data_IF_365303945920
#
_entry.id   IF_365303945920
#
_cell.length_a   1.000
_cell.length_b   1.000
_cell.length_c   1.000
_cell.angle_alpha   90.00
_cell.angle_beta   90.00
_cell.angle_gamma   90.00
#
_symmetry.space_group_name_H-M   'P 1'
#
loop_
_entity.id
_entity.type
_entity.pdbx_description
1 polymer ?
#
# COMPACT_ATOMS: atom_id res chain seq x y z
N UNK A 1 3.38 -5.62 -20.01
CA UNK A 1 3.26 -7.21 -19.26
C UNK A 1 1.49 -7.53 -19.16
N UNK A 2 1.04 -7.69 -20.15
CA UNK A 2 -0.84 -8.14 -19.85
C UNK A 2 -1.17 -9.26 -19.21
N UNK A 3 -1.97 -9.15 -18.43
CA UNK A 3 -3.01 -9.79 -17.33
C UNK A 3 -4.02 -10.21 -18.16
N UNK A 4 -4.17 -11.60 -18.09
CA UNK A 4 -5.62 -12.11 -18.44
C UNK A 4 -6.49 -13.12 -17.66
N UNK A 5 -7.82 -13.20 -17.45
CA UNK A 5 -8.06 -13.98 -17.01
C UNK A 5 -8.83 -15.13 -18.22
N UNK A 6 -8.78 -16.53 -17.54
CA UNK A 6 -9.25 -17.69 -18.64
C UNK A 6 -10.51 -17.84 -17.52
N UNK A 7 -11.81 -17.36 -18.75
CA UNK A 7 -13.31 -17.81 -17.84
C UNK A 7 -13.60 -19.14 -17.79
N UNK A 8 -12.79 -20.14 -17.70
CA UNK A 8 -13.42 -21.56 -18.04
C UNK A 8 -12.37 -22.22 -16.66
N UNK A 9 -11.63 -21.27 -16.22
CA UNK A 9 -10.87 -22.76 -15.31
C UNK A 9 -9.96 -21.65 -13.68
N UNK A 10 -10.39 -19.51 -13.79
CA UNK A 10 -9.82 -19.35 -12.70
C UNK A 10 -8.76 -19.01 -12.65
N UNK A 11 -7.36 -19.76 -13.40
CA UNK A 11 -6.12 -19.14 -13.26
C UNK A 11 -5.78 -18.29 -14.03
N UNK A 12 -5.02 -17.59 -13.22
CA UNK A 12 -3.98 -16.83 -13.74
C UNK A 12 -2.75 -17.08 -14.25
N UNK A 13 -3.00 -17.32 -15.49
CA UNK A 13 -1.47 -17.89 -16.53
C UNK A 13 -0.56 -16.43 -16.19
N UNK A 14 0.57 -15.98 -16.54
CA UNK A 14 1.41 -15.33 -17.71
C UNK A 14 2.18 -15.94 -18.38
N UNK A 15 2.00 -15.14 -19.90
CA UNK A 15 2.71 -15.35 -20.62
C UNK A 15 3.81 -14.05 -21.39
N UNK A 16 4.77 -14.96 -21.47
CA UNK A 16 5.89 -13.76 -22.17
C UNK A 16 6.68 -13.88 -23.21
N UNK A 17 5.66 -14.10 -24.20
CA UNK A 17 6.79 -14.16 -25.91
C UNK A 17 5.72 -13.29 -27.00
N UNK A 18 6.10 -12.92 -28.10
CA UNK A 18 5.28 -12.42 -29.26
C UNK A 18 4.58 -13.40 -30.37
N UNK A 19 5.07 -14.35 -30.10
CA UNK A 19 4.38 -15.50 -30.84
C UNK A 19 2.99 -16.01 -30.58
N UNK A 20 2.81 -16.17 -28.90
CA UNK A 20 1.52 -15.55 -27.91
C UNK A 20 0.46 -15.06 -28.31
N UNK A 21 0.80 -13.87 -28.86
CA UNK A 21 -0.04 -12.81 -29.34
C UNK A 21 -1.09 -12.82 -30.20
N UNK A 22 -0.27 -14.01 -31.37
CA UNK A 22 -1.32 -14.56 -32.17
C UNK A 22 -2.17 -15.03 -32.44
N UNK A 23 -2.18 -15.92 -31.33
CA UNK A 23 -3.08 -17.22 -30.68
C UNK A 23 -4.62 -16.11 -29.97
N UNK A 24 -4.10 -14.76 -29.95
CA UNK A 24 -5.24 -14.41 -28.81
C UNK A 24 -6.38 -13.54 -30.35
N UNK A 25 -5.89 -13.29 -31.65
CA UNK A 25 -6.79 -12.73 -32.45
C UNK A 25 -7.65 -13.66 -33.41
N UNK A 26 -7.72 -15.02 -32.80
CA UNK A 26 -8.34 -15.81 -32.80
C UNK A 26 -9.44 -16.02 -32.18
N UNK A 27 -9.81 -15.77 -31.39
CA UNK A 27 -10.52 -15.57 -29.75
C UNK A 27 -11.37 -14.91 -29.08
N UNK A 28 -12.64 -14.41 -29.26
CA UNK A 28 -13.57 -13.64 -28.48
C UNK A 28 -12.47 -13.38 -26.56
N UNK A 29 -11.82 -12.73 -26.50
CA UNK A 29 -11.13 -11.96 -25.22
C UNK A 29 -11.74 -10.83 -25.08
N UNK A 30 -12.22 -10.43 -23.89
CA UNK A 30 -12.48 -9.07 -23.93
C UNK A 30 -11.14 -8.35 -23.06
N UNK A 31 -10.33 -7.30 -23.54
CA UNK A 31 -9.18 -6.69 -22.79
C UNK A 31 -9.68 -5.82 -21.94
N UNK A 32 -9.17 -6.00 -20.79
CA UNK A 32 -9.39 -5.07 -19.38
C UNK A 32 -8.11 -4.30 -19.03
N UNK A 33 -8.19 -2.95 -19.46
CA UNK A 33 -6.94 -1.80 -19.32
C UNK A 33 -6.42 -1.68 -18.24
N UNK A 34 -5.00 -2.14 -17.76
CA UNK A 34 -4.14 -2.34 -16.55
C UNK A 34 -3.95 -1.17 -16.11
N UNK A 35 -5.09 -0.21 -16.49
CA UNK A 35 -3.84 1.73 -15.67
C UNK A 35 -4.30 1.90 -14.25
N UNK A 36 -5.12 1.40 -13.53
CA UNK A 36 -5.04 1.63 -12.14
C UNK A 36 -4.36 1.09 -11.29
N UNK A 37 -3.72 -0.19 -11.28
CA UNK A 37 -2.18 -0.94 -10.04
C UNK A 37 -1.25 -1.05 -10.71
N UNK A 38 -0.26 -0.13 -10.09
CA UNK A 38 0.63 -0.52 -10.50
C UNK A 38 1.30 -0.78 -9.31
N UNK A 39 0.60 -0.86 -7.79
CA UNK A 39 1.48 -1.36 -6.66
C UNK A 39 1.64 -2.55 -5.73
N UNK A 40 1.29 -3.65 -6.64
CA UNK A 40 2.24 -4.88 -6.24
C UNK A 40 3.01 -5.21 -7.73
N UNK A 41 4.10 -4.96 -7.31
CA UNK A 41 5.01 -6.21 -8.05
C UNK A 41 4.83 -7.49 -7.55
N UNK A 42 4.89 -8.15 -8.08
CA UNK A 42 4.44 -9.86 -7.75
C UNK A 42 5.50 -10.09 -6.38
N UNK A 43 5.33 -10.21 -5.58
CA UNK A 43 6.71 -10.88 -4.88
C UNK A 43 6.62 -12.01 -4.72
N UNK A 44 6.10 -13.19 -6.01
CA UNK A 44 6.41 -14.52 -6.19
C UNK A 44 6.29 -14.80 -7.58
N UNK A 45 6.99 -14.67 -7.87
CA UNK A 45 7.42 -15.22 -9.45
C UNK A 45 8.60 -14.79 -10.10
N UNK A 46 9.25 -16.36 -10.29
CA UNK A 46 11.26 -16.60 -10.59
C UNK A 46 11.74 -16.83 -9.20
N UNK A 47 11.61 -17.88 -8.65
CA UNK A 47 12.83 -18.80 -8.06
C UNK A 47 13.49 -19.34 -9.03
N UNK A 48 14.33 -18.45 -10.07
CA UNK A 48 15.72 -19.45 -10.87
C UNK A 48 16.70 -19.38 -9.83
N UNK A 49 17.26 -20.19 -9.87
CA UNK A 49 18.51 -20.58 -8.90
C UNK A 49 19.40 -19.61 -9.09
N UNK A 50 19.94 -18.97 -8.09
CA UNK A 50 20.78 -18.04 -8.49
C UNK A 50 22.20 -18.91 -8.52
N UNK A 51 22.24 -19.48 -9.07
CA UNK A 51 23.68 -20.55 -9.34
C UNK A 51 24.44 -20.33 -10.59
N UNK A 52 24.65 -19.20 -11.23
CA UNK A 52 25.22 -18.84 -12.17
C UNK A 52 26.92 -18.19 -11.37
N UNK A 53 27.82 -18.79 -11.34
CA UNK A 53 29.35 -18.62 -10.79
C UNK A 53 29.23 -16.87 -11.63
N UNK A 54 29.16 -16.57 -12.82
CA UNK A 54 29.19 -14.97 -13.36
C UNK A 54 28.66 -13.87 -13.09
N UNK A 55 27.20 -14.46 -12.73
CA UNK A 55 26.49 -13.06 -12.34
C UNK A 55 26.79 -13.06 -11.13
N UNK A 56 27.22 -13.81 -9.98
CA UNK A 56 27.25 -13.19 -8.59
C UNK A 56 28.86 -12.54 -9.00
N UNK A 57 29.69 -12.86 -9.72
CA UNK A 57 31.29 -12.05 -9.43
C UNK A 57 30.70 -10.84 -10.18
N UNK A 58 29.96 -10.62 -10.61
CA UNK A 58 29.77 -9.01 -11.69
C UNK A 58 29.00 -8.24 -10.35
N UNK A 59 28.14 -9.07 -9.82
CA UNK A 59 27.28 -8.42 -8.57
C UNK A 59 27.93 -7.99 -7.51
N UNK A 60 29.17 -8.84 -7.20
CA UNK A 60 30.58 -8.32 -5.92
C UNK A 60 31.00 -7.05 -6.50
N UNK A 61 31.17 -6.92 -7.79
CA UNK A 61 31.89 -5.91 -8.32
C UNK A 61 31.24 -4.62 -8.58
N UNK A 62 29.72 -5.01 -8.34
CA UNK A 62 29.02 -3.46 -7.89
C UNK A 62 28.88 -3.41 -6.58
N UNK A 63 28.72 -4.07 -6.14
CA UNK A 63 28.67 -4.19 -4.37
C UNK A 63 30.16 -3.23 -3.77
N UNK A 64 31.07 -3.84 -4.12
CA UNK A 64 32.13 -3.13 -3.78
C UNK A 64 32.88 -1.54 -4.40
N UNK A 65 32.27 -1.14 -5.49
CA UNK A 65 32.10 -0.14 -5.92
C UNK A 65 31.15 0.98 -5.07
N UNK A 66 29.72 0.33 -4.56
CA UNK A 66 29.06 1.39 -4.35
C UNK A 66 29.25 1.08 -2.47
N UNK A 67 30.74 0.77 -1.92
CA UNK A 67 30.77 0.58 -0.37
C UNK A 67 29.29 -0.06 0.50
N UNK A 68 29.23 -1.59 -0.56
CA UNK A 68 28.51 -2.13 0.21
C UNK A 68 28.72 -3.19 0.91
N UNK A 69 28.53 -3.80 1.75
CA UNK A 69 28.76 -5.47 2.04
C UNK A 69 28.19 -6.37 0.78
N UNK A 70 29.29 -7.43 0.31
CA UNK A 70 28.44 -7.87 -0.40
C UNK A 70 27.65 -9.58 -0.27
N UNK A 71 27.63 -9.31 1.18
CA UNK A 71 26.58 -10.60 1.54
C UNK A 71 25.08 -9.77 1.71
N UNK A 72 24.60 -8.27 2.06
CA UNK A 72 23.86 -7.30 2.26
C UNK A 72 23.26 -7.09 0.96
N UNK A 73 24.34 -7.07 0.04
CA UNK A 73 23.83 -7.06 -1.45
C UNK A 73 22.85 -8.12 -2.07
N UNK A 74 23.80 -8.90 -2.07
CA UNK A 74 23.63 -10.38 -2.44
C UNK A 74 22.47 -11.16 -1.74
N UNK A 75 21.82 -11.02 -0.67
CA UNK A 75 21.08 -11.45 -0.18
C UNK A 75 19.82 -10.34 -0.34
N UNK A 76 19.56 -9.03 -0.72
CA UNK A 76 18.62 -8.18 -1.33
C UNK A 76 18.52 -8.48 -2.28
N UNK A 77 19.34 -8.91 -3.33
CA UNK A 77 19.25 -9.27 -4.60
C UNK A 77 18.40 -10.71 -4.75
N UNK A 78 18.52 -11.60 -3.77
CA UNK A 78 17.40 -13.17 -4.08
C UNK A 78 16.24 -13.00 -4.45
N UNK A 79 15.33 -11.46 -3.62
CA UNK A 79 14.13 -10.99 -3.68
C UNK A 79 13.66 -10.30 -5.09
N UNK A 80 15.19 -10.48 -5.54
CA UNK A 80 14.20 -9.85 -6.91
C UNK A 80 15.49 -9.95 -8.37
N UNK A 81 15.66 -10.92 -8.63
CA UNK A 81 16.81 -11.29 -9.37
C UNK A 81 16.52 -10.30 -10.64
N UNK A 82 15.51 -10.08 -11.45
CA UNK A 82 15.44 -9.04 -12.46
C UNK A 82 16.70 -8.20 -12.67
N UNK A 83 16.84 -7.51 -10.75
CA UNK A 83 17.77 -6.69 -10.80
C UNK A 83 19.31 -7.13 -11.17
N UNK A 84 19.91 -8.31 -11.43
CA UNK A 84 21.24 -8.10 -11.84
C UNK A 84 21.41 -8.23 -13.25
N UNK A 85 20.32 -7.85 -14.03
CA UNK A 85 20.51 -7.70 -15.88
C UNK A 85 20.77 -5.93 -15.96
N UNK A 86 20.48 -5.00 -14.26
CA UNK A 86 20.51 -4.17 -14.93
C UNK A 86 21.94 -3.14 -15.22
N UNK A 87 22.51 -2.46 -15.76
CA UNK A 87 23.97 -2.36 -16.06
C UNK A 87 24.55 -1.53 -14.97
N UNK A 88 25.92 -1.84 -14.22
CA UNK A 88 26.57 -1.03 -13.39
C UNK A 88 26.15 0.17 -13.18
N UNK A 89 26.20 1.29 -14.46
CA UNK A 89 26.18 2.65 -14.89
C UNK A 89 24.85 3.13 -14.24
N UNK A 90 23.77 2.47 -14.42
CA UNK A 90 22.78 2.96 -13.93
C UNK A 90 22.65 2.19 -12.13
N UNK A 91 22.90 1.32 -11.56
CA UNK A 91 23.33 1.50 -10.29
C UNK A 91 24.25 2.32 -9.48
N UNK A 92 25.20 2.90 -10.17
CA UNK A 92 25.89 3.98 -9.48
C UNK A 92 25.41 4.99 -9.58
N UNK A 93 24.45 5.66 -10.89
CA UNK A 93 24.14 7.11 -10.79
C UNK A 93 22.63 7.30 -10.08
N UNK A 94 22.05 5.83 -9.90
CA UNK A 94 21.10 5.44 -8.76
C UNK A 94 21.17 6.20 -7.55
N UNK A 95 22.44 4.96 -6.84
CA UNK A 95 22.95 5.56 -5.92
C UNK A 95 23.13 6.78 -5.48
N UNK A 96 24.38 7.49 -5.90
CA UNK A 96 24.82 8.61 -6.04
C UNK A 96 23.58 9.80 -5.81
N UNK A 97 22.63 9.05 -6.31
CA UNK A 97 21.22 10.40 -6.56
C UNK A 97 20.96 10.64 -5.23
N UNK A 98 20.57 9.22 -4.78
CA UNK A 98 20.09 8.95 -3.40
C UNK A 98 20.64 9.15 -1.60
N UNK A 99 21.74 8.72 -2.06
CA UNK A 99 23.19 9.45 -1.34
C UNK A 99 23.32 10.83 -0.87
N UNK A 100 23.15 11.15 -2.58
CA UNK A 100 22.96 12.89 -2.27
C UNK A 100 21.96 13.35 -1.68
N UNK A 101 20.67 12.70 -1.61
CA UNK A 101 19.64 13.37 -0.94
C UNK A 101 19.34 12.99 0.33
N UNK A 102 20.79 12.45 0.92
CA UNK A 102 20.74 11.83 2.55
C UNK A 102 20.45 10.23 3.54
N UNK A 103 20.52 9.58 2.23
CA UNK A 103 20.31 8.38 2.08
C UNK A 103 21.23 7.49 2.58
N UNK A 104 21.16 7.05 3.46
CA UNK A 104 22.67 5.93 3.66
C UNK A 104 23.36 4.95 2.93
N UNK A 105 24.06 3.86 2.30
CA UNK A 105 23.91 3.31 1.50
C UNK A 105 23.23 2.06 1.89
N UNK A 106 23.09 1.37 2.98
CA UNK A 106 22.41 0.15 2.84
C UNK A 106 20.58 1.07 3.04
N UNK A 107 20.14 2.47 3.17
CA UNK A 107 19.47 2.19 3.09
C UNK A 107 19.02 2.72 1.71
N UNK A 108 19.81 2.82 1.10
CA UNK A 108 19.66 3.47 -0.50
C UNK A 108 19.72 1.74 -1.03
N UNK A 109 19.87 0.83 -0.85
CA UNK A 109 19.79 -0.72 -1.21
C UNK A 109 18.23 -0.76 -0.42
N UNK A 110 17.91 -0.55 0.48
CA UNK A 110 16.83 -1.28 0.73
C UNK A 110 15.95 -0.34 -0.31
N UNK A 111 15.73 0.68 -0.13
CA UNK A 111 15.01 1.41 -1.24
C UNK A 111 14.58 0.97 -2.56
N UNK A 112 15.58 0.52 -2.95
CA UNK A 112 16.17 0.20 -4.33
C UNK A 112 15.17 -1.33 -4.37
N UNK A 113 15.61 -2.08 -3.45
CA UNK A 113 15.11 -3.77 -3.23
C UNK A 113 13.55 -3.57 -3.50
N UNK A 114 12.63 -2.52 -2.39
CA UNK A 114 11.82 -2.74 -2.21
C UNK A 114 10.90 -2.18 -3.29
N UNK A 115 11.80 -1.29 -3.93
CA UNK A 115 11.11 -0.77 -5.53
C UNK A 115 12.12 -0.17 -6.52
N UNK A 116 12.27 -1.57 -7.00
CA UNK A 116 12.89 -1.55 -7.90
C UNK A 116 12.94 -0.92 -9.33
N UNK A 117 11.45 0.00 -10.04
CA UNK A 117 11.33 0.67 -10.59
C UNK A 117 11.98 1.99 -10.74
N UNK A 118 12.65 1.99 -9.80
CA UNK A 118 13.63 3.43 -9.32
C UNK A 118 14.62 3.02 -10.06
N UNK A 119 15.18 1.82 -10.49
CA UNK A 119 16.91 1.84 -11.16
C UNK A 119 16.31 2.09 -12.43
N UNK A 120 15.55 2.09 -13.06
CA UNK A 120 14.91 1.87 -14.28
C UNK A 120 14.75 3.10 -14.53
N UNK A 121 14.04 4.35 -13.58
CA UNK A 121 13.67 5.72 -14.20
C UNK A 121 15.14 6.51 -13.78
N UNK A 122 14.93 7.61 -14.43
CA UNK A 122 15.58 8.37 -15.21
C UNK A 122 15.76 9.44 -13.70
N UNK A 123 17.39 9.14 -13.13
CA UNK A 123 18.05 10.22 -11.97
C UNK A 123 17.26 11.46 -11.45
N UNK A 124 17.08 12.65 -12.94
CA UNK A 124 16.44 13.67 -12.78
C UNK A 124 14.80 13.58 -12.19
N UNK A 125 13.79 12.27 -12.72
CA UNK A 125 12.96 12.16 -12.25
C UNK A 125 12.41 12.21 -10.79
N UNK A 126 13.35 11.27 -10.32
CA UNK A 126 12.91 11.08 -8.73
C UNK A 126 13.83 12.71 -7.94
N UNK A 127 15.15 13.26 -8.09
CA UNK A 127 14.87 13.97 -7.92
C UNK A 127 14.65 15.16 -8.15
N UNK A 128 13.24 15.22 -8.45
CA UNK A 128 12.78 16.40 -8.88
C UNK A 128 11.66 15.97 -7.58
N UNK A 129 11.28 14.51 -7.53
CA UNK A 129 10.39 13.88 -6.22
C UNK A 129 10.94 14.46 -4.77
N UNK A 130 12.06 14.41 -4.41
CA UNK A 130 12.89 14.83 -3.36
C UNK A 130 12.40 16.44 -3.16
N UNK A 131 12.75 17.14 -4.37
CA UNK A 131 12.42 18.82 -4.33
C UNK A 131 10.82 19.06 -4.03
N UNK A 132 10.24 18.72 -4.87
CA UNK A 132 8.56 18.23 -4.23
C UNK A 132 8.55 17.83 -2.62
N UNK A 133 8.87 16.79 -2.14
CA UNK A 133 8.57 16.59 -0.85
C UNK A 133 9.37 17.37 0.46
N UNK A 134 10.38 17.98 -0.17
CA UNK A 134 11.18 18.67 0.57
C UNK A 134 10.02 20.16 0.81
N UNK A 135 9.61 20.88 -0.24
CA UNK A 135 8.79 21.58 -0.58
C UNK A 135 7.31 22.18 0.16
N UNK A 136 6.99 20.76 0.94
CA UNK A 136 5.45 20.58 1.82
C UNK A 136 5.73 20.79 3.06
N UNK A 137 6.51 21.10 3.75
CA UNK A 137 7.62 21.64 4.81
C UNK A 137 6.69 20.30 6.15
N UNK A 138 6.82 19.03 5.72
CA UNK A 138 6.99 18.16 6.73
C UNK A 138 8.13 17.64 7.58
N UNK A 139 8.93 18.50 7.38
CA UNK A 139 10.41 18.39 8.00
C UNK A 139 11.60 17.37 7.40
N UNK A 140 12.33 17.40 7.15
CA UNK A 140 13.43 16.81 6.26
C UNK A 140 13.96 15.33 6.75
N UNK A 141 13.41 15.24 8.15
CA UNK A 141 13.89 14.00 8.62
C UNK A 141 12.15 12.90 8.70
N UNK A 142 11.30 13.59 8.56
CA UNK A 142 9.95 12.90 8.52
C UNK A 142 9.53 12.63 6.61
N UNK A 143 10.20 13.57 5.93
CA UNK A 143 10.25 13.13 4.73
C UNK A 143 11.06 11.80 3.99
N UNK A 144 12.63 12.21 4.53
CA UNK A 144 13.18 11.07 4.04
C UNK A 144 12.79 10.06 5.22
N UNK A 145 12.55 9.64 6.01
CA UNK A 145 11.61 8.70 6.66
C UNK A 145 10.44 8.04 5.52
N UNK A 146 9.49 8.89 5.20
CA UNK A 146 8.77 8.92 3.99
C UNK A 146 9.18 8.06 2.99
N UNK A 147 10.10 8.37 2.57
CA UNK A 147 10.32 7.92 1.32
C UNK A 147 11.04 6.53 1.74
N UNK A 148 11.63 6.36 2.20
CA UNK A 148 12.31 5.14 2.63
C UNK A 148 11.40 3.88 3.11
N UNK A 149 10.03 4.30 3.54
CA UNK A 149 9.01 3.58 3.81
C UNK A 149 8.47 3.49 2.35
N UNK A 150 7.95 4.40 1.30
CA UNK A 150 7.03 4.62 0.30
C UNK A 150 7.88 5.09 -0.91
N UNK A 151 9.09 4.10 -1.51
CA UNK A 151 9.96 4.69 -2.59
C UNK A 151 8.91 5.25 -3.61
N UNK A 152 7.88 4.86 -4.00
CA UNK A 152 7.48 5.05 -5.41
C UNK A 152 6.95 6.51 -4.98
N UNK A 153 6.82 7.09 -3.81
CA UNK A 153 6.75 8.65 -3.88
C UNK A 153 7.31 9.78 -4.25
N UNK A 154 8.71 9.09 -4.59
CA UNK A 154 9.32 10.18 -5.08
C UNK A 154 9.70 10.10 -6.93
N UNK A 155 8.14 9.19 -7.05
CA UNK A 155 7.47 9.65 -8.67
C UNK A 155 6.32 10.47 -9.06
N UNK A 156 5.82 10.61 -7.74
CA UNK A 156 4.28 11.50 -7.73
C UNK A 156 5.01 13.01 -8.08
N UNK A 157 4.08 13.28 -9.13
CA UNK A 157 3.73 14.78 -9.44
C UNK A 157 3.71 16.04 -8.39
N UNK A 158 4.65 17.08 -8.39
CA UNK A 158 4.60 17.71 -7.43
C UNK A 158 3.34 18.55 -6.62
N UNK A 159 2.42 18.78 -7.97
CA UNK A 159 0.83 19.73 -7.54
C UNK A 159 -0.10 18.23 -6.87
N UNK A 160 0.06 16.89 -7.12
CA UNK A 160 -0.45 16.31 -5.92
C UNK A 160 -0.13 15.95 -5.09
N UNK A 161 1.28 15.98 -5.16
CA UNK A 161 1.73 16.19 -3.54
C UNK A 161 1.17 17.20 -3.11
N UNK A 162 1.41 18.39 -3.06
CA UNK A 162 1.02 19.72 -2.38
C UNK A 162 -0.35 19.55 -2.64
N UNK A 163 -1.58 19.71 -3.04
CA UNK A 163 -2.42 19.06 -3.21
C UNK A 163 -3.23 18.34 -1.86
N UNK A 164 -2.64 16.99 -2.05
CA UNK A 164 -2.70 15.92 -1.29
C UNK A 164 -2.17 16.26 0.26
N UNK A 165 -1.10 16.61 0.43
CA UNK A 165 -0.30 17.10 1.44
C UNK A 165 -1.69 18.49 1.91
N UNK A 166 -1.77 19.53 1.47
CA UNK A 166 -2.53 20.45 2.08
C UNK A 166 -3.95 19.76 2.72
N UNK A 167 -4.54 18.66 1.78
CA UNK A 167 -6.21 17.91 2.36
C UNK A 167 -5.72 17.02 3.83
N UNK A 168 -4.86 16.15 3.70
CA UNK A 168 -4.42 15.58 5.48
C UNK A 168 -3.80 16.31 6.32
N UNK A 169 -2.76 17.95 6.18
CA UNK A 169 -2.90 18.83 7.07
C UNK A 169 -4.40 19.25 7.76
N UNK A 170 -5.53 19.50 6.57
CA UNK A 170 -6.71 19.75 7.17
C UNK A 170 -7.40 18.48 8.44
N UNK A 171 -7.35 17.25 8.42
CA UNK A 171 -7.75 16.05 9.21
C UNK A 171 -6.20 15.74 10.70
N UNK A 172 -5.68 16.56 10.21
CA UNK A 172 -4.38 16.34 11.28
C UNK A 172 -3.05 16.95 11.30
N UNK A 173 -1.79 16.48 12.17
CA UNK A 173 -0.78 17.49 12.46
C UNK A 173 0.03 16.91 11.20
N UNK A 174 1.66 17.47 11.09
CA UNK A 174 2.12 17.11 10.06
C UNK A 174 3.25 15.67 10.49
N UNK A 175 3.11 15.55 11.89
CA UNK A 175 3.71 14.10 12.70
C UNK A 175 2.70 13.04 12.03
N UNK A 176 1.24 13.72 12.26
CA UNK A 176 -0.12 12.56 11.77
C UNK A 176 0.24 12.29 10.17
N UNK A 177 0.26 13.56 9.40
CA UNK A 177 0.11 13.20 7.95
C UNK A 177 1.56 12.24 7.46
N UNK A 178 2.34 12.17 8.17
CA UNK A 178 3.57 11.65 7.82
C UNK A 178 3.52 9.92 8.09
N UNK A 179 2.66 9.77 9.17
CA UNK A 179 1.96 8.32 9.46
C UNK A 179 1.04 8.30 8.95
N UNK A 180 0.23 8.78 8.30
CA UNK A 180 -0.84 8.26 7.68
C UNK A 180 -0.46 7.94 6.17
N UNK A 181 0.56 8.39 6.06
CA UNK A 181 1.14 8.01 4.32
C UNK A 181 2.01 6.97 4.41
N UNK A 182 2.58 6.82 5.57
CA UNK A 182 3.33 5.42 5.63
C UNK A 182 2.24 3.92 5.98
N UNK A 183 1.35 4.09 6.57
CA UNK A 183 0.32 3.28 7.09
C UNK A 183 -0.49 2.91 5.65
N UNK A 184 -1.01 4.00 5.10
CA UNK A 184 -1.84 3.99 4.42
C UNK A 184 -1.70 4.60 3.18
N UNK A 185 -0.54 4.41 1.98
CA UNK A 185 0.07 4.75 1.25
C UNK A 185 -0.93 5.43 -0.42
N UNK A 186 -1.27 4.43 -0.69
CA UNK A 186 -2.87 4.78 -1.57
C UNK A 186 -3.82 6.34 -0.89
N UNK A 187 -3.73 6.83 0.33
CA UNK A 187 -4.07 7.56 0.51
C UNK A 187 -3.57 8.86 -0.75
N UNK A 188 -2.60 9.22 -0.95
CA UNK A 188 -1.56 9.91 -2.16
C UNK A 188 -2.44 9.84 -3.83
N UNK A 189 -3.48 9.02 -4.05
CA UNK A 189 -4.48 8.66 -4.65
C UNK A 189 -5.44 8.26 -4.88
N UNK A 190 -6.38 8.08 -3.39
CA UNK A 190 -7.69 7.85 -3.20
C UNK A 190 -8.59 9.13 -3.63
N UNK A 191 -9.78 9.04 -4.28
CA UNK A 191 -10.75 10.31 -4.07
C UNK A 191 -10.76 11.10 -2.18
N UNK A 192 -10.54 12.03 -2.47
CA UNK A 192 -10.42 12.92 -1.01
C UNK A 192 -11.94 12.70 -0.73
N UNK A 193 -13.47 12.65 -1.31
CA UNK A 193 -14.60 12.67 -0.49
C UNK A 193 -14.83 11.18 -0.17
N UNK A 194 -13.77 9.95 -0.96
CA UNK A 194 -13.98 8.55 -0.32
C UNK A 194 -12.86 8.41 1.19
N UNK A 195 -12.20 9.49 1.58
CA UNK A 195 -10.89 10.09 2.72
C UNK A 195 -12.25 10.19 3.65
N UNK A 196 -12.83 11.18 3.27
CA UNK A 196 -13.74 12.02 3.96
C UNK A 196 -14.77 11.41 4.89
N UNK A 197 -15.30 10.28 3.82
CA UNK A 197 -16.26 9.39 4.42
C UNK A 197 -16.00 8.44 4.52
N UNK A 198 -14.85 7.70 5.13
CA UNK A 198 -14.26 6.88 5.74
C UNK A 198 -13.83 7.31 7.14
N UNK A 199 -13.37 9.06 7.19
CA UNK A 199 -13.41 9.40 8.37
C UNK A 199 -14.64 10.23 8.98
N UNK A 200 -15.56 10.32 8.86
CA UNK A 200 -17.36 10.69 9.01
C UNK A 200 -17.34 9.18 9.88
N UNK A 201 -17.47 7.90 9.10
CA UNK A 201 -17.94 6.52 9.84
C UNK A 201 -16.93 6.28 10.77
N UNK A 202 -16.17 6.76 10.98
CA UNK A 202 -15.16 6.12 12.13
C UNK A 202 -15.02 7.18 13.21
N UNK A 203 -15.03 8.78 12.91
CA UNK A 203 -14.83 9.79 14.40
C UNK A 203 -16.13 10.53 14.63
N UNK A 204 -17.62 10.23 13.58
CA UNK A 204 -18.25 11.14 13.96
C UNK A 204 -19.66 9.87 14.14
N UNK A 205 -19.89 8.63 13.01
CA UNK A 205 -20.57 7.49 13.29
C UNK A 205 -20.15 6.88 14.08
N UNK A 206 -19.26 6.03 14.57
CA UNK A 206 -18.84 4.61 14.80
C UNK A 206 -17.92 5.90 16.66
N UNK A 207 -17.86 7.07 16.74
CA UNK A 207 -17.42 7.67 18.05
C UNK A 207 -15.90 7.24 17.96
N UNK A 208 -15.05 7.26 17.13
CA UNK A 208 -13.13 6.75 17.47
C UNK A 208 -13.10 7.54 17.79
N UNK A 209 -11.76 8.10 18.94
CA UNK A 209 -10.69 9.50 18.73
C UNK A 209 -9.92 9.66 17.81
N UNK A 210 -10.33 10.51 17.03
CA UNK A 210 -9.01 11.16 15.48
C UNK A 210 -8.17 10.52 16.20
N UNK A 211 -7.32 10.32 16.92
CA UNK A 211 -5.65 10.46 17.58
C UNK A 211 -5.65 8.83 17.19
N UNK A 212 -6.64 7.96 17.52
CA UNK A 212 -6.69 6.20 17.02
C UNK A 212 -6.52 5.84 15.51
N UNK A 213 -7.79 7.08 14.98
CA UNK A 213 -7.67 6.87 13.20
C UNK A 213 -6.59 7.04 12.62
N UNK A 214 -6.17 7.57 13.35
CA UNK A 214 -5.06 8.82 12.68
C UNK A 214 -3.91 8.09 12.54
N UNK A 215 -3.48 7.38 13.59
CA UNK A 215 -2.23 5.87 13.69
C UNK A 215 -2.95 4.53 13.42
N UNK A 216 -3.71 4.03 13.19
CA UNK A 216 -3.78 2.73 12.87
C UNK A 216 -3.66 2.64 10.92
N UNK A 217 -4.18 2.13 10.82
CA UNK A 217 -4.12 1.15 9.34
C UNK A 217 -5.71 1.31 8.66
N UNK A 218 -6.67 1.91 9.10
CA UNK A 218 -8.58 1.99 9.30
C UNK A 218 -8.19 2.63 7.34
N UNK A 219 -7.81 3.91 7.31
CA UNK A 219 -7.96 4.63 5.88
C UNK A 219 -7.05 4.02 5.11
N UNK A 220 -6.98 2.64 4.98
CA UNK A 220 -5.96 2.03 3.98
C UNK A 220 -7.04 1.05 3.73
N UNK A 221 -8.07 0.83 4.11
CA UNK A 221 -9.25 0.24 4.06
C UNK A 221 -10.40 0.58 3.39
N UNK A 222 -11.26 -0.33 2.20
CA UNK A 222 -12.11 0.40 1.99
C UNK A 222 -13.56 0.76 3.05
N UNK A 223 -14.38 1.67 2.54
CA UNK A 223 -15.48 1.78 3.58
C UNK A 223 -16.39 0.79 4.02
N UNK A 224 -16.71 -0.39 2.54
CA UNK A 224 -17.51 -1.42 2.55
C UNK A 224 -16.81 -2.87 4.01
N UNK A 225 -15.61 -2.44 4.01
CA UNK A 225 -14.72 -3.36 4.83
C UNK A 225 -15.07 -2.95 6.63
N UNK A 226 -15.05 -1.17 6.48
CA UNK A 226 -15.18 -0.92 7.69
C UNK A 226 -16.31 -0.90 8.61
N UNK A 227 -16.85 -0.47 7.36
CA UNK A 227 -18.70 -0.75 8.16
C UNK A 227 -18.98 -2.30 8.32
N UNK A 228 -19.07 -3.17 7.46
CA UNK A 228 -18.65 -4.61 7.66
C UNK A 228 -18.63 -4.41 9.00
N UNK A 229 -17.12 -4.68 9.51
CA UNK A 229 -16.66 -5.10 10.71
C UNK A 229 -17.10 -4.59 11.87
N UNK A 230 -17.62 -3.12 11.56
CA UNK A 230 -18.16 -2.29 13.02
C UNK A 230 -19.91 -2.76 13.09
N UNK A 231 -20.48 -2.71 12.04
CA UNK A 231 -22.02 -3.32 12.13
C UNK A 231 -21.80 -4.62 12.56
N UNK A 232 -20.95 -5.50 12.37
CA UNK A 232 -21.30 -6.81 12.55
C UNK A 232 -20.90 -6.64 14.13
N UNK A 233 -19.87 -6.17 14.69
CA UNK A 233 -19.69 -6.15 16.40
C UNK A 233 -21.16 -5.42 17.08
N UNK A 234 -21.61 -4.55 15.91
CA UNK A 234 -22.38 -3.78 17.14
C UNK A 234 -23.81 -5.25 17.13
N UNK A 235 -23.71 -5.78 15.73
CA UNK A 235 -25.20 -6.83 15.95
C UNK A 235 -24.93 -7.77 16.68
N UNK A 236 -23.44 -8.03 17.06
CA UNK A 236 -23.05 -9.26 17.82
C UNK A 236 -23.13 -8.40 19.53
N UNK A 237 -23.23 -7.52 19.86
CA UNK A 237 -23.17 -7.01 21.26
C UNK A 237 -22.05 -6.29 21.27
N UNK A 238 -20.93 -6.82 20.81
CA UNK A 238 -19.62 -7.05 20.97
C UNK A 238 -18.94 -5.01 20.80
N UNK A 239 -20.35 -4.41 20.25
CA UNK A 239 -19.15 -2.68 20.12
C UNK A 239 -20.48 -2.19 20.56
N UNK A 240 -20.66 -0.59 21.08
CA UNK A 240 -21.79 -0.15 21.63
C UNK A 240 -21.21 1.64 21.25
N UNK A 241 -21.31 2.08 20.52
CA UNK A 241 -21.13 3.51 20.01
C UNK A 241 -20.67 4.21 21.31
N UNK A 242 -19.28 5.14 21.68
CA UNK A 242 -19.49 5.68 22.57
C UNK A 242 -20.97 6.78 22.82
N UNK A 243 -21.19 7.63 23.80
CA UNK A 243 -21.69 8.29 24.17
C UNK A 243 -21.32 9.76 23.79
N UNK A 244 -21.57 10.82 23.30
CA UNK A 244 -21.13 12.35 23.14
C UNK A 244 -20.40 12.85 24.36
N UNK A 245 -20.84 12.48 25.45
CA UNK A 245 -20.23 12.57 26.82
C UNK A 245 -20.08 11.21 28.02
N UNK A 246 -18.61 10.52 27.46
CA UNK A 246 -18.64 9.30 28.32
C UNK A 246 -17.81 9.99 29.92
N UNK A 247 -18.59 9.08 31.03
CA UNK A 247 -17.89 9.62 31.75
C UNK A 247 -16.22 8.83 31.82
N UNK A 248 -15.82 9.49 31.69
CA UNK A 248 -13.87 9.10 31.85
C UNK A 248 -13.46 8.28 33.10
N UNK A 249 -14.15 7.91 33.90
CA UNK A 249 -14.21 6.45 34.44
C UNK A 249 -14.70 5.86 34.26
N UNK A 250 -15.13 5.61 33.36
CA UNK A 250 -16.14 4.04 33.34
C UNK A 250 -15.51 3.89 31.83
N UNK A 251 -14.22 3.07 31.85
CA UNK A 251 -13.78 2.63 30.60
C UNK A 251 -14.57 1.94 30.15
N UNK A 252 -14.28 2.22 28.34
CA UNK A 252 -14.73 1.86 26.83
C UNK A 252 -14.70 -0.17 27.05
N UNK A 253 -15.94 -0.75 27.05
CA UNK A 253 -15.24 -1.94 27.09
C UNK A 253 -15.66 -2.40 25.22
N UNK A 254 -15.30 -1.52 23.97
CA UNK A 254 -15.37 -1.87 22.73
C UNK A 254 -14.10 -2.54 22.81
N UNK A 255 -14.03 -3.47 21.76
CA UNK A 255 -12.46 -3.57 21.67
C UNK A 255 -11.64 -2.15 20.92
N UNK A 256 -10.41 -2.40 20.88
CA UNK A 256 -9.66 -1.66 20.24
C UNK A 256 -9.47 -1.46 18.74
N UNK A 257 -9.43 0.02 18.15
CA UNK A 257 -9.50 -0.03 17.00
C UNK A 257 -8.52 -0.65 15.97
N UNK A 258 -7.61 -1.33 16.19
CA UNK A 258 -6.29 -2.01 16.04
C UNK A 258 -6.79 -3.27 15.92
N UNK A 259 -7.57 -3.91 16.67
CA UNK A 259 -8.28 -5.55 16.59
C UNK A 259 -9.19 -5.42 15.81
N UNK A 260 -9.90 -4.38 15.05
CA UNK A 260 -11.16 -4.23 14.26
C UNK A 260 -10.75 -4.17 12.95
N UNK A 261 -10.00 -3.61 12.71
CA UNK A 261 -8.79 -3.08 11.14
C UNK A 261 -8.10 -3.63 10.67
N UNK A 262 -7.34 -4.12 11.68
CA UNK A 262 -6.03 -4.86 11.13
C UNK A 262 -5.81 -6.05 11.18
N UNK A 263 -6.28 -7.08 11.79
CA UNK A 263 -6.20 -8.39 12.07
C UNK A 263 -6.84 -8.95 11.24
N UNK A 264 -6.76 -10.29 10.68
CA UNK A 264 -7.16 -11.18 9.81
C UNK A 264 -8.83 -11.24 10.09
N UNK A 265 -9.45 -12.18 8.88
CA UNK A 265 -10.81 -12.53 9.19
C UNK A 265 -11.16 -13.01 10.27
N UNK A 266 -10.28 -14.38 10.16
CA UNK A 266 -10.34 -15.38 11.71
C UNK A 266 -10.16 -14.99 12.80
N UNK A 267 -9.04 -14.36 13.26
CA UNK A 267 -8.64 -13.28 14.24
C UNK A 267 -9.88 -12.56 14.90
N UNK A 268 -10.27 -12.18 13.74
CA UNK A 268 -11.29 -10.91 14.08
C UNK A 268 -12.66 -11.37 14.36
N UNK A 269 -13.28 -12.73 13.99
CA UNK A 269 -14.26 -13.39 13.66
C UNK A 269 -14.24 -14.07 15.31
N UNK A 270 -12.85 -14.82 15.14
CA UNK A 270 -13.24 -15.34 16.89
C UNK A 270 -13.20 -15.02 18.27
N UNK A 271 -11.59 -13.89 17.64
CA UNK A 271 -11.09 -13.58 19.25
C UNK A 271 -11.68 -12.35 19.52
N UNK A 272 -11.68 -11.48 18.39
CA UNK A 272 -13.07 -10.04 18.78
C UNK A 272 -14.32 -10.16 18.53
N UNK A 273 -14.80 -10.37 18.12
CA UNK A 273 -16.54 -10.63 17.95
C UNK A 273 -16.94 -12.17 18.89
N UNK A 274 -16.29 -13.07 19.04
CA UNK A 274 -16.64 -14.20 19.54
C UNK A 274 -17.42 -15.22 18.98
N UNK A 275 -17.02 -15.29 17.42
CA UNK A 275 -18.30 -16.28 16.53
C UNK A 275 -17.23 -17.16 15.80
N UNK A 276 -17.46 -17.81 14.45
CA UNK A 276 -17.00 -18.77 13.77
C UNK A 276 -16.26 -17.59 12.68
N UNK A 277 -15.81 -18.19 11.95
CA UNK A 277 -15.25 -17.37 10.56
C UNK A 277 -16.27 -17.54 9.88
N UNK A 278 -17.39 -18.69 9.63
CA UNK A 278 -18.15 -18.73 8.40
C UNK A 278 -19.43 -18.19 8.84
N UNK A 279 -19.79 -17.90 10.14
CA UNK A 279 -20.47 -16.70 10.43
C UNK A 279 -20.46 -15.66 10.33
N UNK A 280 -19.15 -15.08 10.40
CA UNK A 280 -18.58 -14.18 9.79
C UNK A 280 -19.05 -13.89 8.13
N UNK A 281 -18.63 -14.82 7.69
CA UNK A 281 -18.03 -14.94 6.47
C UNK A 281 -19.61 -14.85 5.40
N UNK A 282 -20.84 -15.45 6.11
CA UNK A 282 -21.88 -15.32 5.72
C UNK A 282 -22.45 -13.89 5.92
N UNK A 283 -22.31 -13.42 6.73
CA UNK A 283 -22.59 -11.92 7.37
C UNK A 283 -22.07 -10.71 6.20
N UNK A 284 -20.71 -11.08 5.76
CA UNK A 284 -20.49 -10.36 4.93
C UNK A 284 -21.12 -10.36 3.52
N UNK A 285 -21.49 -11.73 3.06
CA UNK A 285 -22.52 -11.63 1.45
C UNK A 285 -23.74 -10.78 1.66
N UNK A 286 -24.25 -11.07 3.02
CA UNK A 286 -25.56 -10.66 3.47
C UNK A 286 -25.65 -9.14 3.46
N UNK A 287 -24.78 -8.44 4.14
CA UNK A 287 -24.44 -7.09 4.57
C UNK A 287 -23.89 -6.56 3.11
N UNK A 288 -23.40 -7.08 2.46
CA UNK A 288 -23.07 -6.20 0.62
C UNK A 288 -24.28 -6.23 0.42
N UNK A 289 -25.16 -7.24 0.30
CA UNK A 289 -26.57 -7.20 0.03
C UNK A 289 -27.21 -5.97 0.54
N UNK A 290 -27.59 -5.80 1.21
CA UNK A 290 -28.08 -4.65 2.66
C UNK A 290 -27.47 -3.50 2.02
N UNK A 291 -26.68 -3.37 2.24
CA UNK A 291 -25.73 -2.13 1.73
C UNK A 291 -26.31 -1.41 -0.38
N UNK A 292 -26.00 -2.57 -0.68
CA UNK A 292 -26.37 -2.50 -2.21
C UNK A 292 -28.31 -2.39 -2.55
N UNK A 293 -28.97 -2.49 -1.83
CA UNK A 293 -30.29 -2.54 -1.65
C UNK A 293 -30.53 -0.87 -1.27
N UNK A 294 -30.04 -0.83 0.06
CA UNK A 294 -30.48 0.83 0.21
C UNK A 294 -29.48 1.75 -0.56
N UNK A 295 -28.62 1.64 -1.27
CA UNK A 295 -28.07 2.37 -2.59
C UNK A 295 -29.02 2.86 -3.72
N UNK A 296 -29.58 1.35 -3.84
CA UNK A 296 -30.95 1.70 -4.71
C UNK A 296 -31.57 2.52 -4.89
N UNK A 297 -32.50 2.31 -3.93
CA UNK A 297 -33.44 3.33 -3.59
C UNK A 297 -33.45 4.69 -3.19
N UNK A 298 -31.90 5.23 -2.55
CA UNK A 298 -31.47 6.40 -2.83
C UNK A 298 -31.50 6.87 -3.96
N UNK A 299 -31.39 6.37 -5.09
CA UNK A 299 -30.87 7.36 -6.28
C UNK A 299 -32.14 7.40 -7.08
N UNK A 300 -33.41 6.50 -6.30
CA UNK A 300 -34.89 6.75 -7.38
C UNK A 300 -36.03 7.58 -6.83
N UNK A 301 -35.49 8.38 -5.87
CA UNK A 301 -35.74 9.86 -4.96
C UNK A 301 -35.36 11.13 -5.43
#
# INVERSE_FOLDING_TARGET
MIRYLCSSCGLRKFVCSSQSLLLIKSSRFRIVPTELYPYRWPRNCFTRDFSTCNDVESTKKIAHKLGIEDELFVDSLKNCPDLLHVSSNKWESCFRELMNNGLSAEETLYVITKYPPLLLTNVKDFSTGFKYWRGVELGEKNVLSLLKTCPQFLLVRGQQISLRVAHLKTVGSDKAVVKLLKNAPRLMFDNWNDVLAKLSFLIDEMRIERKQVLKSYALNRDLLFLKSRFVFLERCGKYVKPKLDPDPNIPSKNPPLKSIVEEDDETFSTQVAGVTLEEYEVFQELYTMEVAESEMDSDSE
#
